data_IF_221713770345
#
_entry.id   IF_221713770345
#
_cell.length_a   1.000
_cell.length_b   1.000
_cell.length_c   1.000
_cell.angle_alpha   90.00
_cell.angle_beta   90.00
_cell.angle_gamma   90.00
#
_symmetry.space_group_name_H-M   'P 1'
#
loop_
_entity.id
_entity.type
_entity.pdbx_description
1 polymer ?
#
# COMPACT_ATOMS: atom_id res chain seq x y z
N UNK A 1 -25.17 15.46 -10.08
CA UNK A 1 -24.96 13.76 -10.80
C UNK A 1 -23.07 13.89 -10.67
N UNK A 2 -22.85 12.65 -10.22
CA UNK A 2 -21.64 11.84 -10.53
C UNK A 2 -21.23 11.65 -12.04
N UNK A 3 -19.91 11.62 -12.60
CA UNK A 3 -19.37 11.82 -13.63
C UNK A 3 -19.37 10.54 -14.04
N UNK A 4 -19.48 10.10 -15.38
CA UNK A 4 -18.68 8.83 -15.72
C UNK A 4 -17.30 8.84 -15.46
N UNK A 5 -16.26 9.85 -15.07
CA UNK A 5 -15.17 9.29 -14.35
C UNK A 5 -15.03 8.88 -13.03
N UNK A 6 -16.10 9.91 -12.59
CA UNK A 6 -16.20 9.71 -10.84
C UNK A 6 -16.80 8.09 -11.06
N UNK A 7 -17.53 7.63 -11.51
CA UNK A 7 -18.25 6.12 -11.10
C UNK A 7 -16.83 5.01 -11.61
N UNK A 8 -16.61 5.53 -12.81
CA UNK A 8 -15.03 4.22 -13.27
C UNK A 8 -14.17 3.84 -11.65
N UNK A 9 -14.03 5.43 -11.53
CA UNK A 9 -12.72 5.57 -10.21
C UNK A 9 -13.85 4.69 -8.68
N UNK A 10 -14.85 5.22 -8.40
CA UNK A 10 -15.42 4.39 -7.65
C UNK A 10 -15.67 2.50 -8.08
N UNK A 11 -16.17 2.54 -9.37
CA UNK A 11 -16.00 0.80 -9.34
C UNK A 11 -14.87 0.20 -8.90
N UNK A 12 -13.36 0.71 -9.54
CA UNK A 12 -12.35 0.70 -9.07
C UNK A 12 -12.17 0.43 -7.73
N UNK A 13 -12.54 1.23 -6.69
CA UNK A 13 -12.13 1.30 -5.45
C UNK A 13 -13.37 0.04 -5.30
N UNK A 14 -14.44 -0.23 -5.58
CA UNK A 14 -15.15 -0.76 -4.94
C UNK A 14 -14.78 -2.53 -5.38
N UNK A 15 -13.80 -2.83 -6.52
CA UNK A 15 -13.22 -3.84 -6.73
C UNK A 15 -12.45 -4.20 -5.73
N UNK A 16 -11.41 -3.44 -5.02
CA UNK A 16 -10.58 -3.70 -4.36
C UNK A 16 -10.57 -3.42 -2.67
N UNK A 17 -11.92 -2.92 -2.48
CA UNK A 17 -12.67 -3.36 -1.52
C UNK A 17 -13.36 -4.32 -1.19
N UNK A 18 -13.59 -5.30 -2.72
CA UNK A 18 -14.33 -6.35 -2.41
C UNK A 18 -13.34 -7.20 -2.46
N UNK A 19 -12.16 -7.26 -2.73
CA UNK A 19 -11.21 -8.12 -3.08
C UNK A 19 -10.89 -8.39 -1.20
N UNK A 20 -10.39 -6.91 -0.71
CA UNK A 20 -9.87 -6.96 0.52
C UNK A 20 -11.31 -8.04 1.61
N UNK A 21 -12.66 -7.74 1.16
CA UNK A 21 -13.48 -8.21 2.17
C UNK A 21 -13.39 -9.77 2.08
N UNK A 22 -13.37 -10.39 0.52
CA UNK A 22 -13.47 -11.33 -0.01
C UNK A 22 -12.75 -11.95 0.78
N UNK A 23 -10.87 -11.96 1.17
CA UNK A 23 -9.95 -11.99 1.87
C UNK A 23 -10.15 -12.25 3.55
N UNK A 24 -11.02 -11.64 3.96
CA UNK A 24 -11.82 -11.26 5.13
C UNK A 24 -12.70 -12.35 5.48
N UNK A 25 -13.22 -12.30 4.87
CA UNK A 25 -14.63 -13.31 4.80
C UNK A 25 -13.70 -14.49 4.81
N UNK A 26 -13.45 -15.00 3.27
CA UNK A 26 -12.66 -16.61 3.58
C UNK A 26 -11.90 -16.80 4.57
N UNK A 27 -11.59 -16.10 6.03
CA UNK A 27 -10.50 -15.90 6.26
C UNK A 27 -11.24 -16.35 7.81
N UNK A 28 -12.69 -15.65 7.78
CA UNK A 28 -13.53 -15.88 8.80
C UNK A 28 -14.54 -17.21 8.46
N UNK A 29 -14.95 -17.26 7.27
CA UNK A 29 -15.42 -18.59 7.07
C UNK A 29 -14.72 -20.49 7.25
N UNK A 30 -13.30 -20.07 7.38
CA UNK A 30 -12.38 -21.01 7.38
C UNK A 30 -12.62 -21.25 9.21
N UNK A 31 -12.08 -20.14 9.46
CA UNK A 31 -12.56 -20.16 11.30
C UNK A 31 -13.99 -21.15 11.73
N UNK A 32 -15.24 -20.39 11.08
CA UNK A 32 -16.50 -21.30 11.26
C UNK A 32 -16.01 -22.58 10.70
N UNK A 33 -15.04 -23.91 10.01
CA UNK A 33 -15.12 -24.81 9.61
C UNK A 33 -16.11 -25.25 8.75
N UNK A 34 -16.19 -24.37 7.81
CA UNK A 34 -17.27 -24.58 6.63
C UNK A 34 -16.75 -24.91 5.54
N UNK A 35 -16.93 -25.71 4.80
CA UNK A 35 -16.31 -26.56 3.54
C UNK A 35 -15.91 -25.49 2.31
N UNK A 36 -14.43 -26.21 2.23
CA UNK A 36 -14.21 -24.71 0.74
C UNK A 36 -15.06 -24.77 0.03
N UNK A 37 -16.05 -25.57 -0.78
CA UNK A 37 -17.04 -25.37 -1.65
C UNK A 37 -17.73 -24.17 -1.55
N UNK A 38 -18.49 -23.82 0.09
CA UNK A 38 -19.36 -23.45 0.35
C UNK A 38 -18.61 -21.58 0.30
N UNK A 39 -17.34 -21.54 0.94
CA UNK A 39 -16.79 -20.85 0.91
C UNK A 39 -16.57 -20.11 -0.35
N UNK A 40 -16.02 -20.51 -1.75
CA UNK A 40 -15.93 -20.55 -2.87
C UNK A 40 -17.24 -20.20 -3.72
N UNK A 41 -18.44 -20.82 -3.07
CA UNK A 41 -19.73 -20.00 -3.48
C UNK A 41 -20.36 -18.92 -3.13
N UNK A 42 -19.73 -18.32 -1.62
CA UNK A 42 -19.98 -17.23 -1.54
C UNK A 42 -19.60 -16.21 -1.91
N UNK A 43 -18.24 -16.21 -1.97
CA UNK A 43 -17.35 -15.28 -2.77
C UNK A 43 -17.74 -15.15 -4.20
N UNK A 44 -18.04 -15.82 -4.50
CA UNK A 44 -18.37 -16.08 -6.45
C UNK A 44 -19.84 -15.18 -6.33
N UNK A 45 -20.64 -15.43 -5.37
CA UNK A 45 -21.85 -14.56 -5.33
C UNK A 45 -21.89 -13.19 -4.90
N UNK A 46 -21.08 -12.89 -4.10
CA UNK A 46 -20.54 -11.41 -4.44
C UNK A 46 -20.04 -10.93 -5.34
N UNK A 47 -18.98 -11.47 -5.80
CA UNK A 47 -18.42 -11.04 -6.67
C UNK A 47 -19.62 -10.52 -8.36
N UNK A 48 -20.10 -11.04 -8.65
CA UNK A 48 -21.43 -11.54 -9.20
C UNK A 48 -22.20 -10.35 -9.41
N UNK A 49 -22.55 -10.34 -7.82
CA UNK A 49 -23.49 -9.01 -7.56
C UNK A 49 -23.07 -7.59 -7.78
N UNK A 50 -21.72 -7.32 -7.64
CA UNK A 50 -20.85 -5.76 -7.52
C UNK A 50 -20.52 -5.98 -9.08
N UNK A 51 -20.71 -6.77 -10.15
CA UNK A 51 -20.45 -6.87 -11.19
C UNK A 51 -21.20 -6.71 -11.94
N UNK A 52 -22.70 -7.42 -11.76
CA UNK A 52 -24.55 -6.98 -12.15
C UNK A 52 -24.45 -5.26 -11.92
N UNK A 53 -24.14 -5.00 -10.53
CA UNK A 53 -24.21 -3.72 -10.24
C UNK A 53 -24.08 -2.58 -11.50
N UNK A 54 -22.14 -2.66 -11.42
CA UNK A 54 -21.35 -2.21 -12.29
C UNK A 54 -22.01 -1.90 -13.44
N UNK A 55 -22.11 -3.38 -14.01
CA UNK A 55 -22.90 -3.54 -15.74
C UNK A 55 -24.19 -2.73 -15.77
N UNK A 56 -25.15 -2.89 -14.86
CA UNK A 56 -26.35 -1.96 -14.80
C UNK A 56 -25.90 -0.01 -14.20
N UNK A 57 -25.21 0.03 -13.71
CA UNK A 57 -24.47 1.87 -13.84
C UNK A 57 -24.11 2.04 -14.96
N UNK A 58 -23.19 1.22 -15.47
CA UNK A 58 -22.96 1.71 -16.78
C UNK A 58 -23.78 2.12 -17.93
N UNK A 59 -24.67 0.74 -17.90
CA UNK A 59 -25.77 1.15 -19.20
C UNK A 59 -26.59 1.95 -19.15
N UNK A 60 -27.21 2.78 -17.76
CA UNK A 60 -27.66 3.61 -17.28
C UNK A 60 -27.12 4.65 -17.97
N UNK A 61 -25.55 4.91 -17.45
CA UNK A 61 -25.21 6.21 -17.99
C UNK A 61 -24.79 6.18 -19.17
N UNK A 62 -24.77 4.98 -19.92
CA UNK A 62 -25.24 4.96 -21.88
C UNK A 62 -26.03 5.22 -22.36
N UNK A 63 -27.65 4.79 -21.63
CA UNK A 63 -28.71 5.10 -21.94
C UNK A 63 -28.79 7.07 -22.25
N UNK A 64 -28.77 7.25 -20.73
CA UNK A 64 -28.59 8.66 -20.92
C UNK A 64 -27.84 9.62 -21.76
N UNK A 65 -26.63 9.19 -21.89
CA UNK A 65 -26.15 9.77 -23.52
C UNK A 65 -26.67 9.86 -24.63
N UNK A 66 -27.53 8.78 -24.81
CA UNK A 66 -28.56 8.42 -26.25
C UNK A 66 -29.73 9.23 -25.85
N UNK A 67 -30.00 9.86 -24.95
CA UNK A 67 -31.23 10.60 -24.96
C UNK A 67 -30.85 11.65 -25.87
N UNK A 68 -29.97 12.29 -26.19
CA UNK A 68 -30.06 13.56 -27.20
C UNK A 68 -29.68 13.53 -28.21
N UNK A 69 -30.56 12.42 -29.46
CA UNK A 69 -31.07 12.79 -30.28
C UNK A 69 -32.54 11.82 -30.63
N UNK A 70 -33.98 12.02 -30.32
CA UNK A 70 -35.21 11.74 -31.01
C UNK A 70 -35.83 12.59 -30.85
N UNK A 71 -36.13 13.35 -31.68
CA UNK A 71 -37.31 13.88 -32.27
C UNK A 71 -38.27 13.51 -34.22
N UNK A 72 -39.53 13.47 -33.83
CA UNK A 72 -40.21 13.08 -35.23
C UNK A 72 -40.68 11.58 -34.90
N UNK A 73 -41.17 10.94 -34.80
CA UNK A 73 -42.60 10.20 -35.13
C UNK A 73 -43.25 9.89 -36.53
N UNK A 74 -43.89 8.73 -36.25
CA UNK A 74 -44.93 8.08 -37.43
C UNK A 74 -44.54 7.89 -38.47
N UNK A 75 -45.06 6.75 -38.25
CA UNK A 75 -45.53 5.39 -39.10
C UNK A 75 -47.13 6.12 -39.68
N UNK A 76 -47.46 5.60 -41.17
CA UNK A 76 -47.51 4.31 -41.59
C UNK A 76 -47.92 3.95 -43.24
N UNK A 77 -47.35 2.49 -43.40
CA UNK A 77 -48.32 1.87 -44.78
C UNK A 77 -47.72 1.77 -45.96
N UNK A 78 -47.63 0.74 -46.79
CA UNK A 78 -48.40 0.26 -48.22
C UNK A 78 -46.82 0.01 -49.16
N UNK A 79 -46.25 -1.17 -50.30
CA UNK A 79 -46.44 -1.81 -50.77
C UNK A 79 -45.70 -0.80 -52.28
N UNK A 80 -44.50 -1.59 -52.75
CA UNK A 80 -44.59 -1.57 -54.30
C UNK A 80 -43.35 -0.52 -54.54
N UNK A 81 -42.92 -1.22 -55.72
CA UNK A 81 -41.47 -1.52 -56.81
C UNK A 81 -40.53 -1.02 -56.50
N UNK A 82 -39.71 -1.98 -56.79
CA UNK A 82 -38.02 -2.22 -57.25
C UNK A 82 -37.48 -0.75 -57.87
N UNK A 83 -36.49 -0.36 -57.99
CA UNK A 83 -35.59 0.48 -58.69
C UNK A 83 -35.02 1.64 -57.82
N UNK A 84 -34.03 1.45 -56.65
CA UNK A 84 -33.25 2.55 -56.59
C UNK A 84 -31.79 2.06 -55.60
N UNK A 85 -31.87 1.24 -55.07
CA UNK A 85 -31.39 0.55 -54.21
C UNK A 85 -29.76 0.69 -54.17
N UNK A 86 -29.02 0.94 -55.34
CA UNK A 86 -27.42 0.68 -54.95
C UNK A 86 -26.65 1.90 -54.64
N UNK A 87 -27.42 3.24 -55.13
CA UNK A 87 -26.08 4.27 -54.97
C UNK A 87 -26.45 4.17 -53.51
N UNK A 88 -27.52 4.35 -52.69
CA UNK A 88 -28.11 5.16 -51.11
C UNK A 88 -27.50 4.03 -50.70
N UNK A 89 -27.31 2.69 -50.92
CA UNK A 89 -26.55 1.73 -49.76
C UNK A 89 -24.91 1.79 -49.34
N UNK A 90 -24.14 2.46 -50.69
CA UNK A 90 -22.91 2.37 -50.86
C UNK A 90 -22.83 3.56 -49.99
N UNK A 91 -23.04 4.72 -50.16
CA UNK A 91 -23.51 6.26 -49.10
C UNK A 91 -23.58 5.74 -48.21
N UNK A 92 -24.71 5.42 -47.24
CA UNK A 92 -24.57 4.53 -46.17
C UNK A 92 -23.55 3.36 -45.24
N UNK A 93 -22.90 2.93 -46.43
CA UNK A 93 -21.71 1.87 -45.86
C UNK A 93 -20.63 2.99 -45.75
N UNK A 94 -20.11 3.66 -46.11
CA UNK A 94 -19.35 4.45 -46.64
C UNK A 94 -19.21 5.78 -44.98
N UNK A 95 -20.51 6.13 -44.97
CA UNK A 95 -20.68 7.07 -43.76
C UNK A 95 -20.62 6.07 -42.48
N UNK A 96 -20.87 5.03 -42.47
CA UNK A 96 -21.02 4.48 -41.28
C UNK A 96 -19.26 3.71 -41.06
N UNK A 97 -18.78 3.28 -42.15
CA UNK A 97 -17.46 3.05 -41.81
C UNK A 97 -16.63 4.25 -41.19
N UNK A 98 -16.83 5.52 -41.88
CA UNK A 98 -15.65 6.78 -41.58
C UNK A 98 -16.44 7.27 -39.79
N UNK A 99 -17.79 6.47 -39.36
CA UNK A 99 -18.04 6.73 -37.88
C UNK A 99 -17.47 5.78 -37.36
N UNK A 100 -16.99 4.34 -37.78
CA UNK A 100 -16.25 3.17 -37.17
C UNK A 100 -15.00 3.91 -37.11
N UNK A 101 -14.07 4.64 -38.23
CA UNK A 101 -12.98 4.96 -37.87
C UNK A 101 -12.85 5.72 -37.44
N UNK A 102 -13.47 7.16 -37.33
CA UNK A 102 -13.73 8.21 -36.14
C UNK A 102 -13.40 7.50 -34.60
N UNK A 103 -14.69 6.76 -34.46
CA UNK A 103 -14.30 6.27 -32.98
C UNK A 103 -13.08 5.35 -32.77
N UNK A 104 -12.65 4.51 -33.40
CA UNK A 104 -11.82 3.92 -33.30
C UNK A 104 -10.29 4.83 -33.13
N UNK A 105 -9.97 6.28 -34.10
CA UNK A 105 -9.15 6.81 -33.74
C UNK A 105 -9.12 7.57 -32.62
N UNK A 106 -10.31 8.40 -32.11
CA UNK A 106 -10.49 8.50 -30.63
C UNK A 106 -10.45 7.79 -29.43
N UNK A 107 -10.60 7.00 -29.88
CA UNK A 107 -10.41 5.49 -28.59
C UNK A 107 -9.21 5.02 -28.40
N UNK A 108 -8.11 5.12 -29.46
CA UNK A 108 -6.95 5.13 -29.94
C UNK A 108 -6.42 6.34 -29.06
N UNK A 109 -6.37 7.57 -29.06
CA UNK A 109 -6.01 8.67 -28.92
C UNK A 109 -6.65 9.00 -27.61
N UNK A 110 -7.75 8.33 -26.88
CA UNK A 110 -7.86 8.74 -25.83
C UNK A 110 -6.87 7.38 -24.71
N UNK A 111 -6.52 6.41 -25.43
CA UNK A 111 -6.06 5.18 -24.96
C UNK A 111 -4.45 5.87 -24.94
N UNK A 112 -4.30 6.44 -25.42
CA UNK A 112 -2.23 7.43 -25.60
C UNK A 112 -2.38 7.80 -24.37
N UNK A 113 -3.35 8.87 -24.60
CA UNK A 113 -3.67 9.83 -22.96
C UNK A 113 -3.59 9.12 -21.85
N UNK A 114 -4.17 7.88 -21.77
CA UNK A 114 -4.12 7.84 -20.30
C UNK A 114 -3.11 7.32 -20.50
N UNK A 115 -2.62 6.75 -21.11
CA UNK A 115 -0.85 5.74 -21.01
C UNK A 115 0.27 7.08 -20.51
N UNK A 116 0.01 7.70 -21.64
CA UNK A 116 0.76 9.16 -21.09
C UNK A 116 0.49 9.71 -19.86
N UNK A 117 -0.61 10.10 -19.21
CA UNK A 117 -1.09 10.43 -18.18
C UNK A 117 -1.12 9.24 -17.05
N UNK A 118 -1.09 7.95 -17.25
CA UNK A 118 -0.32 6.61 -16.39
C UNK A 118 1.63 6.80 -16.14
N UNK A 119 1.94 7.15 -17.76
CA UNK A 119 3.39 7.23 -17.16
C UNK A 119 4.08 8.21 -16.31
N UNK A 120 2.93 9.63 -16.36
CA UNK A 120 3.64 10.61 -15.78
C UNK A 120 3.06 10.38 -14.12
N UNK A 121 1.92 9.85 -14.06
CA UNK A 121 1.87 9.85 -12.64
C UNK A 121 3.09 9.06 -11.43
N UNK A 122 4.02 9.76 -11.42
CA UNK A 122 5.03 9.31 -10.03
C UNK A 122 4.02 8.86 -9.22
N UNK A 123 4.63 7.54 -8.65
CA UNK A 123 3.98 6.82 -7.37
C UNK A 123 4.64 7.22 -6.53
N UNK A 124 3.51 7.46 -5.02
CA UNK A 124 3.99 8.05 -3.55
C UNK A 124 4.98 7.58 -3.28
N UNK A 125 5.10 6.34 -3.79
CA UNK A 125 7.08 5.43 -2.73
C UNK A 125 7.69 5.83 -3.58
N UNK A 126 7.85 6.41 -4.76
CA UNK A 126 8.85 6.98 -6.05
C UNK A 126 9.45 8.23 -5.38
N UNK A 127 8.25 9.14 -4.47
CA UNK A 127 8.55 10.64 -4.47
C UNK A 127 8.94 10.65 -2.76
N UNK A 128 8.59 9.29 -1.69
CA UNK A 128 9.32 9.04 -0.57
C UNK A 128 10.74 8.55 -0.59
N UNK A 129 10.84 8.07 -1.52
CA UNK A 129 12.06 6.95 -1.34
C UNK A 129 13.06 8.48 -2.45
N UNK A 130 13.34 9.04 -3.25
CA UNK A 130 14.02 9.82 -3.58
C UNK A 130 13.64 11.32 -2.46
N UNK A 131 12.85 11.99 -2.40
CA UNK A 131 12.96 12.27 -0.77
C UNK A 131 13.80 12.07 0.53
N UNK A 132 13.69 10.76 0.68
CA UNK A 132 14.98 10.26 2.08
C UNK A 132 16.03 9.95 1.00
N UNK A 133 16.44 9.96 -0.14
CA UNK A 133 17.89 9.25 -1.04
C UNK A 133 18.02 10.54 -0.79
N UNK A 134 17.67 11.87 -1.53
CA UNK A 134 18.58 12.99 -0.85
C UNK A 134 18.50 13.51 0.30
N UNK A 135 18.00 13.65 1.34
CA UNK A 135 18.54 13.48 2.21
C UNK A 135 19.64 13.02 2.94
N UNK A 136 20.20 11.61 2.56
CA UNK A 136 21.05 10.60 2.58
C UNK A 136 22.01 10.84 1.65
N UNK A 137 21.84 11.39 0.65
CA UNK A 137 22.93 11.55 -0.11
C UNK A 137 24.25 12.51 0.10
N UNK A 138 23.74 13.53 0.89
CA UNK A 138 24.39 14.85 1.49
C UNK A 138 25.31 14.25 2.64
N UNK A 139 24.78 12.83 3.04
CA UNK A 139 25.75 12.31 4.25
C UNK A 139 26.42 10.99 4.04
N UNK A 140 26.67 10.45 2.51
CA UNK A 140 27.00 9.48 1.91
C UNK A 140 26.71 8.60 2.47
N UNK A 141 25.33 8.59 2.68
CA UNK A 141 24.16 7.40 3.40
C UNK A 141 23.76 6.65 2.03
N UNK A 142 22.98 5.89 2.28
CA UNK A 142 22.39 4.75 0.61
C UNK A 142 21.07 4.00 2.14
N UNK A 143 20.01 4.01 1.50
CA UNK A 143 19.31 2.75 1.73
C UNK A 143 19.40 1.88 1.14
N UNK A 144 19.25 0.85 2.46
CA UNK A 144 19.34 -0.82 2.26
C UNK A 144 18.18 -1.42 2.60
N UNK A 145 17.75 -1.95 1.78
CA UNK A 145 16.19 -2.72 2.17
C UNK A 145 15.92 -3.82 2.70
N UNK A 146 15.00 -3.45 3.57
CA UNK A 146 15.20 -4.90 4.58
C UNK A 146 13.44 -5.29 4.39
N UNK A 147 13.86 -7.47 4.61
CA UNK A 147 12.63 -8.15 4.25
C UNK A 147 11.32 -7.14 4.80
N UNK A 148 10.34 -7.58 3.88
CA UNK A 148 8.82 -7.13 4.25
C UNK A 148 7.73 -8.16 5.10
N UNK A 149 8.46 -8.74 6.39
CA UNK A 149 7.90 -9.89 7.06
C UNK A 149 7.28 -9.26 8.22
N UNK A 150 6.99 -7.81 8.33
CA UNK A 150 6.49 -7.36 9.73
C UNK A 150 7.19 -7.82 10.88
N UNK A 151 8.66 -7.91 10.72
CA UNK A 151 9.45 -7.83 11.55
C UNK A 151 10.27 -7.09 10.78
N UNK A 152 10.13 -6.31 9.68
CA UNK A 152 11.10 -5.41 9.27
C UNK A 152 12.00 -3.66 10.43
N UNK A 153 10.95 -3.09 11.27
CA UNK A 153 11.83 -2.56 12.02
C UNK A 153 12.45 -3.18 12.83
N UNK A 154 12.44 -4.42 13.55
CA UNK A 154 13.45 -4.71 14.35
C UNK A 154 14.33 -5.90 13.31
N UNK A 155 14.37 -6.22 12.25
CA UNK A 155 15.15 -6.55 11.15
C UNK A 155 16.41 -4.91 11.37
N UNK A 156 15.62 -4.19 10.60
CA UNK A 156 16.74 -2.78 10.57
C UNK A 156 17.23 -2.55 11.24
N UNK A 157 16.76 -2.77 12.64
CA UNK A 157 17.90 -2.68 13.79
C UNK A 157 18.57 -3.55 14.34
N UNK A 158 18.41 -4.68 14.04
CA UNK A 158 19.63 -5.68 13.77
C UNK A 158 20.62 -5.26 12.94
N UNK A 159 20.01 -5.38 11.70
CA UNK A 159 21.22 -4.82 10.80
C UNK A 159 22.50 -3.99 11.14
N UNK A 160 21.74 -2.56 11.77
CA UNK A 160 22.37 -1.35 12.07
C UNK A 160 23.79 -2.07 13.39
N UNK A 161 22.57 -2.95 14.32
CA UNK A 161 23.51 -3.14 15.81
C UNK A 161 24.75 -4.05 15.08
N UNK A 162 24.54 -4.94 14.16
CA UNK A 162 25.62 -5.76 13.36
C UNK A 162 26.20 -5.13 12.68
N UNK A 163 26.16 -4.03 11.85
CA UNK A 163 27.30 -3.06 11.37
C UNK A 163 27.56 -1.92 12.05
N UNK A 164 27.21 -2.34 13.30
CA UNK A 164 27.82 -1.09 14.29
C UNK A 164 28.93 -1.86 15.29
N UNK A 165 28.59 -3.33 15.68
CA UNK A 165 29.40 -4.60 15.99
C UNK A 165 29.20 -4.21 17.40
N UNK A 166 27.49 -4.06 17.88
CA UNK A 166 27.42 -3.94 18.90
C UNK A 166 26.12 -5.23 19.10
N UNK A 167 26.02 -5.88 17.88
CA UNK A 167 25.08 -6.96 17.80
C UNK A 167 25.44 -8.19 19.55
N UNK A 168 24.82 -8.72 19.77
CA UNK A 168 25.24 -9.29 20.69
C UNK A 168 24.53 -10.71 20.74
N UNK A 169 24.04 -11.05 19.86
CA UNK A 169 23.48 -12.44 19.39
C UNK A 169 23.61 -12.86 17.68
N UNK A 170 23.62 -13.89 17.58
CA UNK A 170 23.04 -14.26 16.09
C UNK A 170 22.50 -13.62 15.32
N UNK A 171 23.10 -13.64 14.11
CA UNK A 171 22.36 -12.21 12.97
C UNK A 171 20.98 -13.03 12.47
N UNK A 172 21.01 -14.63 12.28
CA UNK A 172 19.07 -14.76 11.65
C UNK A 172 18.19 -14.47 12.55
N UNK A 173 18.33 -14.72 13.63
CA UNK A 173 17.12 -14.45 14.20
C UNK A 173 17.03 -13.22 15.88
N UNK A 174 17.97 -12.25 15.12
CA UNK A 174 18.50 -11.19 16.10
C UNK A 174 16.84 -10.10 16.51
N UNK A 175 15.85 -9.85 15.26
CA UNK A 175 14.28 -9.49 15.94
C UNK A 175 13.95 -10.48 17.18
N UNK A 176 14.12 -11.63 17.33
CA UNK A 176 13.38 -12.23 18.27
C UNK A 176 14.08 -11.89 19.78
N UNK A 177 15.47 -12.00 20.01
CA UNK A 177 15.60 -11.01 21.20
C UNK A 177 15.83 -9.31 21.32
N UNK A 178 15.54 -8.56 20.24
CA UNK A 178 15.04 -7.63 20.01
C UNK A 178 13.53 -7.26 20.77
N UNK A 179 12.71 -8.06 20.30
CA UNK A 179 11.27 -8.03 20.42
C UNK A 179 11.02 -8.19 22.10
N UNK A 180 12.21 -9.28 22.60
CA UNK A 180 11.58 -10.03 23.66
C UNK A 180 12.06 -8.66 24.70
N UNK A 181 13.47 -7.95 24.48
CA UNK A 181 14.43 -6.60 24.90
C UNK A 181 13.44 -5.56 24.87
N UNK A 182 12.68 -5.55 24.06
CA UNK A 182 11.76 -4.20 23.76
C UNK A 182 10.65 -4.64 24.76
N UNK A 183 9.75 -5.23 24.87
CA UNK A 183 8.63 -6.07 25.66
C UNK A 183 9.31 -5.79 27.24
N UNK A 184 10.04 -6.19 27.57
CA UNK A 184 10.83 -6.26 28.69
C UNK A 184 10.73 -4.59 29.10
N UNK A 185 11.50 -4.24 28.52
CA UNK A 185 11.87 -2.67 28.32
C UNK A 185 10.39 -1.56 28.85
N UNK A 186 9.35 -1.82 28.25
CA UNK A 186 8.18 -1.41 28.39
C UNK A 186 7.86 -1.76 29.58
N UNK A 187 7.18 -3.19 29.89
CA UNK A 187 7.20 -3.61 30.95
C UNK A 187 7.61 -2.68 32.73
N UNK A 188 9.05 -2.54 32.27
CA UNK A 188 9.95 -2.06 33.89
C UNK A 188 9.18 -0.65 33.77
N UNK A 189 9.06 0.05 32.52
CA UNK A 189 8.77 1.16 32.90
C UNK A 189 7.86 1.97 32.23
N UNK A 190 6.87 1.06 32.59
CA UNK A 190 5.01 1.41 31.91
C UNK A 190 4.26 2.63 31.95
N UNK A 191 4.55 3.75 33.33
CA UNK A 191 4.51 4.90 33.51
C UNK A 191 4.85 5.52 32.32
N UNK A 192 6.06 5.38 32.19
CA UNK A 192 6.71 6.53 30.68
C UNK A 192 6.02 5.86 29.44
N UNK A 193 5.29 4.87 28.93
CA UNK A 193 4.48 4.20 27.61
C UNK A 193 3.35 4.49 27.43
N UNK A 194 2.66 3.85 28.90
CA UNK A 194 1.12 3.14 29.24
C UNK A 194 0.61 4.90 28.18
N UNK A 195 0.69 6.24 28.50
CA UNK A 195 0.31 7.22 27.53
C UNK A 195 -0.04 7.61 25.97
N UNK A 196 1.41 6.62 25.34
CA UNK A 196 1.02 6.77 24.27
C UNK A 196 1.01 5.40 23.34
N UNK A 197 0.08 4.28 23.95
CA UNK A 197 -0.21 3.05 23.59
C UNK A 197 -1.84 3.83 23.23
N UNK A 198 -2.21 3.05 22.39
CA UNK A 198 -3.60 2.96 22.03
C UNK A 198 -4.10 1.49 22.81
N UNK A 199 -4.77 2.13 23.88
CA UNK A 199 -5.26 1.62 25.24
C UNK A 199 -7.13 2.01 24.73
N UNK A 200 -8.33 1.27 25.22
CA UNK A 200 -9.54 1.60 25.76
C UNK A 200 -9.56 1.86 26.93
N UNK A 201 -9.56 2.91 27.68
CA UNK A 201 -9.89 3.94 28.54
C UNK A 201 -11.61 3.93 28.88
N UNK A 202 -12.45 3.30 27.71
CA UNK A 202 -13.56 3.04 28.43
C UNK A 202 -14.06 1.62 28.42
N UNK A 203 -13.31 0.68 27.91
CA UNK A 203 -13.43 -0.90 28.58
C UNK A 203 -13.59 -1.22 29.60
N UNK A 204 -14.42 -2.09 30.48
CA UNK A 204 -13.82 -2.69 31.59
C UNK A 204 -12.71 -3.49 31.97
N UNK A 205 -11.69 -3.35 30.79
CA UNK A 205 -10.54 -4.04 31.39
C UNK A 205 -9.48 -2.74 31.90
N UNK A 206 -9.03 -3.69 33.09
CA UNK A 206 -7.94 -2.04 33.54
C UNK A 206 -7.05 -2.16 33.06
N UNK A 207 -6.13 -0.78 32.70
CA UNK A 207 -5.36 0.04 31.80
C UNK A 207 -4.38 -1.24 31.83
N UNK A 208 -3.35 -1.43 32.93
CA UNK A 208 -2.32 -2.31 33.13
C UNK A 208 -2.58 -3.83 32.11
N UNK A 209 -4.01 -4.13 32.57
CA UNK A 209 -3.72 -5.80 31.89
C UNK A 209 -4.14 -5.73 30.41
N UNK A 210 -4.41 -4.65 29.89
CA UNK A 210 -4.32 -3.79 28.36
C UNK A 210 -2.99 -3.48 28.08
N UNK A 211 -2.23 -2.91 28.74
CA UNK A 211 -0.96 -3.20 28.25
C UNK A 211 -0.12 -3.97 28.50
N UNK A 212 0.03 -4.93 29.35
CA UNK A 212 0.27 -6.04 29.39
C UNK A 212 0.19 -7.19 28.34
N UNK A 213 -1.31 -6.90 27.76
CA UNK A 213 -1.31 -7.48 26.51
C UNK A 213 -0.50 -7.25 25.45
N UNK A 214 -0.44 -5.28 24.87
CA UNK A 214 0.24 -4.89 24.08
C UNK A 214 1.40 -5.38 24.02
N UNK A 215 2.17 -5.56 25.77
CA UNK A 215 3.78 -5.82 25.99
C UNK A 215 3.62 -7.43 25.10
N UNK A 216 3.04 -8.40 25.83
CA UNK A 216 2.98 -9.60 25.39
C UNK A 216 2.92 -9.54 23.42
N UNK A 217 2.18 -8.75 22.69
CA UNK A 217 2.07 -8.53 21.53
C UNK A 217 3.34 -8.27 20.85
N UNK A 218 4.10 -6.87 21.51
CA UNK A 218 5.22 -6.98 20.51
C UNK A 218 6.60 -8.00 20.97
N UNK A 219 5.93 -8.83 21.88
CA UNK A 219 6.98 -9.67 22.07
C UNK A 219 7.02 -10.90 21.66
N UNK A 220 6.08 -11.39 21.06
CA UNK A 220 5.24 -12.94 20.38
C UNK A 220 4.86 -12.89 18.94
N UNK A 221 4.68 -11.77 18.18
CA UNK A 221 3.77 -11.49 17.32
C UNK A 221 4.91 -10.96 16.30
N UNK A 222 4.62 -10.90 14.82
CA UNK A 222 4.49 -9.80 14.15
C UNK A 222 4.14 -8.87 13.80
N UNK A 223 3.38 -7.98 15.10
CA UNK A 223 2.87 -6.89 14.88
C UNK A 223 3.98 -5.59 14.85
N UNK A 224 3.31 -4.93 13.94
CA UNK A 224 4.32 -3.99 13.36
C UNK A 224 4.84 -2.82 14.51
N UNK A 225 6.28 -2.74 15.03
CA UNK A 225 6.79 -1.53 15.41
C UNK A 225 6.64 -0.12 14.71
N UNK A 226 6.21 0.87 16.05
CA UNK A 226 6.72 1.79 15.14
C UNK A 226 7.57 2.67 16.34
N UNK A 227 7.16 3.53 16.78
CA UNK A 227 7.65 5.00 17.40
C UNK A 227 7.79 4.68 19.17
N UNK A 228 6.87 4.22 19.76
CA UNK A 228 7.29 3.34 21.05
C UNK A 228 8.03 2.44 20.83
N UNK A 229 8.15 1.43 20.80
CA UNK A 229 9.05 0.40 20.34
C UNK A 229 10.42 0.99 20.14
N UNK A 230 10.46 1.65 19.14
CA UNK A 230 11.56 2.47 18.72
C UNK A 230 12.26 3.10 20.06
N UNK A 231 11.44 4.04 20.78
CA UNK A 231 11.91 4.40 22.11
C UNK A 231 12.72 3.74 22.76
N UNK A 232 11.74 2.51 23.13
CA UNK A 232 12.09 1.52 24.09
C UNK A 232 13.49 0.82 23.87
N UNK A 233 13.56 0.31 22.98
CA UNK A 233 14.84 0.10 22.38
C UNK A 233 15.97 1.08 22.51
N UNK A 234 15.91 2.02 21.66
CA UNK A 234 16.83 2.68 21.98
C UNK A 234 17.30 3.12 23.80
N UNK A 235 16.68 3.06 24.75
CA UNK A 235 16.84 3.20 25.96
C UNK A 235 17.16 1.80 26.26
N UNK A 236 16.48 0.47 25.80
CA UNK A 236 16.87 -0.97 26.25
C UNK A 236 18.39 -1.26 25.82
N UNK A 237 19.09 -0.80 25.04
CA UNK A 237 19.96 -0.86 24.14
C UNK A 237 21.09 0.72 24.24
N UNK A 238 21.14 1.41 25.10
CA UNK A 238 21.41 2.48 25.35
C UNK A 238 22.36 2.84 24.16
N UNK A 239 21.66 3.16 22.87
CA UNK A 239 21.62 3.53 21.51
C UNK A 239 21.05 4.41 21.23
N UNK A 240 21.67 5.67 20.62
CA UNK A 240 20.98 6.83 19.93
C UNK A 240 20.21 5.99 18.40
N UNK A 241 18.78 6.13 18.35
CA UNK A 241 18.31 5.63 16.72
C UNK A 241 18.07 6.95 15.90
N UNK A 242 18.60 7.28 15.11
CA UNK A 242 18.07 8.04 13.81
C UNK A 242 17.25 7.58 13.01
N UNK A 243 16.07 8.19 12.65
CA UNK A 243 14.79 7.69 11.88
C UNK A 243 14.61 8.86 10.78
N UNK A 244 14.83 8.42 9.47
CA UNK A 244 15.11 9.53 8.70
C UNK A 244 13.69 9.05 7.54
N UNK A 245 12.67 10.16 6.90
CA UNK A 245 11.75 9.89 6.72
C UNK A 245 11.29 11.30 5.44
N UNK A 246 10.41 10.40 4.55
CA UNK A 246 9.90 11.81 3.48
C UNK A 246 9.91 13.46 3.52
N UNK A 247 9.10 13.57 4.71
CA UNK A 247 8.08 14.35 4.95
C UNK A 247 8.32 15.27 6.43
N UNK A 248 9.18 14.64 7.17
CA UNK A 248 9.64 14.91 8.50
C UNK A 248 11.17 15.47 8.33
N UNK A 249 11.44 16.53 9.43
CA UNK A 249 13.03 16.61 9.92
C UNK A 249 13.68 15.03 10.69
N UNK A 250 14.38 14.33 10.92
CA UNK A 250 15.34 13.14 11.26
C UNK A 250 14.88 12.93 12.83
N UNK A 251 14.00 12.26 13.45
CA UNK A 251 13.55 12.00 14.66
C UNK A 251 15.12 11.21 15.11
N UNK A 252 15.42 11.65 16.18
CA UNK A 252 16.65 11.42 17.17
C UNK A 252 15.75 10.44 18.42
N UNK A 253 15.65 9.13 18.72
CA UNK A 253 15.55 8.35 19.74
C UNK A 253 16.82 8.20 20.75
N UNK A 254 16.85 8.53 22.20
CA UNK A 254 18.10 8.37 23.03
C UNK A 254 19.31 9.36 22.39
N UNK A 255 18.96 10.47 22.52
CA UNK A 255 20.05 11.23 22.17
C UNK A 255 21.18 11.27 23.33
N UNK A 256 20.74 11.11 24.12
CA UNK A 256 21.23 11.05 26.00
C UNK A 256 22.30 10.29 25.71
N UNK A 257 22.56 9.16 24.72
CA UNK A 257 22.89 8.07 24.36
C UNK A 257 24.50 8.21 23.48
N UNK A 258 24.21 9.39 23.14
CA UNK A 258 25.01 9.87 22.15
C UNK A 258 26.83 9.63 22.49
N UNK A 259 27.49 9.35 21.34
CA UNK A 259 28.88 8.80 21.44
C UNK A 259 29.77 9.17 20.62
N UNK A 260 30.87 10.64 20.54
CA UNK A 260 31.74 10.73 19.33
C UNK A 260 32.39 9.55 19.23
N UNK A 261 32.69 8.86 19.49
CA UNK A 261 33.30 7.14 18.98
C UNK A 261 32.26 6.21 18.65
N UNK A 262 31.15 6.47 18.42
CA UNK A 262 29.97 5.42 18.04
C UNK A 262 29.17 6.43 16.89
N UNK A 263 28.66 5.97 15.66
CA UNK A 263 27.59 6.80 15.11
C UNK A 263 26.42 5.94 15.82
N UNK A 264 25.11 6.96 15.58
CA UNK A 264 23.68 6.06 16.32
C UNK A 264 23.31 5.14 14.98
N UNK A 265 22.32 4.42 15.44
CA UNK A 265 21.69 3.50 14.25
C UNK A 265 20.41 3.92 13.61
N UNK A 266 20.76 4.10 12.24
CA UNK A 266 20.11 4.73 11.13
C UNK A 266 19.03 3.67 10.39
N UNK A 267 17.91 4.14 10.42
CA UNK A 267 16.88 3.70 9.53
C UNK A 267 15.84 4.85 9.03
N UNK A 268 15.30 4.28 7.96
CA UNK A 268 14.61 4.90 6.98
C UNK A 268 12.95 4.36 6.98
N UNK A 269 12.29 5.29 7.33
CA UNK A 269 10.79 4.83 7.01
C UNK A 269 9.96 5.77 6.64
N UNK A 270 9.42 4.83 5.81
CA UNK A 270 8.70 5.12 4.62
C UNK A 270 7.15 4.69 4.68
N UNK A 271 6.00 5.36 4.61
CA UNK A 271 4.84 5.35 4.72
C UNK A 271 3.73 4.62 3.62
N UNK A 272 4.41 4.47 2.33
CA UNK A 272 3.88 4.07 1.14
C UNK A 272 4.99 3.50 0.33
N UNK A 273 5.36 2.51 1.30
CA UNK A 273 6.66 1.80 0.62
C UNK A 273 6.27 0.36 0.34
N UNK A 274 5.42 -0.35 0.29
CA UNK A 274 4.62 -0.99 0.48
C UNK A 274 2.65 -0.93 0.10
N UNK A 275 2.15 -1.63 -0.53
CA UNK A 275 1.21 -2.18 -1.00
C UNK A 275 0.29 -2.22 0.38
N UNK A 276 0.78 -2.70 1.53
CA UNK A 276 0.53 -3.02 2.75
C UNK A 276 0.64 -1.62 3.76
N UNK A 277 1.41 -1.06 3.45
CA UNK A 277 1.75 0.36 3.49
C UNK A 277 2.88 0.81 4.40
N UNK A 278 3.19 0.76 5.77
CA UNK A 278 4.54 1.43 6.55
C UNK A 278 5.52 0.36 6.51
N UNK A 279 6.93 0.49 6.18
CA UNK A 279 7.73 0.12 6.25
C UNK A 279 9.23 0.42 6.94
N UNK A 280 9.90 -0.17 7.22
CA UNK A 280 11.68 0.20 8.01
C UNK A 280 12.74 -0.30 6.95
N UNK A 281 13.80 0.45 6.87
CA UNK A 281 15.20 -0.11 6.02
C UNK A 281 16.17 0.65 7.33
N UNK A 282 17.24 -0.29 6.64
CA UNK A 282 18.51 -0.20 7.49
C UNK A 282 19.34 1.08 6.66
N UNK A 283 20.05 2.15 7.08
CA UNK A 283 20.67 2.77 6.47
C UNK A 283 21.88 2.41 6.38
N UNK A 284 22.85 2.49 5.59
CA UNK A 284 24.40 2.03 4.63
C UNK A 284 24.99 3.22 4.72
N UNK A 285 26.40 3.35 4.76
CA UNK A 285 27.45 4.38 4.16
C UNK A 285 27.37 3.87 2.48
N UNK A 286 27.38 5.00 1.45
CA UNK A 286 27.43 4.09 0.39
C UNK A 286 28.96 3.96 0.09
N UNK A 287 28.80 2.51 -0.06
CA UNK A 287 29.92 1.23 -0.40
C UNK A 287 30.71 2.19 -1.17
N UNK A 288 32.30 2.85 -0.65
CA UNK A 288 33.06 3.91 -1.79
C UNK A 288 34.04 2.36 -2.81
N UNK A 289 33.60 2.39 -3.93
CA UNK A 289 34.26 1.49 -4.83
C UNK A 289 35.59 1.45 -4.57
N UNK A 290 36.12 0.31 -3.88
CA UNK A 290 37.23 0.14 -3.41
C UNK A 290 37.69 -1.30 -2.41
N UNK A 291 38.08 -2.43 -3.87
CA UNK A 291 38.57 -3.49 -2.92
C UNK A 291 38.29 -4.93 -2.39
N UNK A 292 37.34 -5.21 -3.67
CA UNK A 292 37.45 -6.78 -3.60
C UNK A 292 38.45 -7.08 -4.40
N UNK A 293 39.78 -7.14 -3.84
CA UNK A 293 40.62 -7.90 -3.97
C UNK A 293 41.57 -8.45 -2.93
N UNK A 294 41.34 -9.72 -3.02
CA UNK A 294 42.11 -11.41 -2.47
C UNK A 294 42.51 -11.03 -0.95
N UNK A 295 42.40 -11.68 0.33
CA UNK A 295 43.72 -12.85 1.14
C UNK A 295 42.90 -13.98 1.01
N UNK A 296 43.08 -15.00 1.01
CA UNK A 296 43.10 -16.66 1.20
C UNK A 296 43.72 -16.27 2.84
#
# INVERSE_FOLDING_TARGET
MESAGQMKQRHKLELRDLQNQSKILVKKLKKDNLSKKEIDQKVAELEQSVAARHASEVQAIMQKLDVSDDDAEAAPATAAAVADVGEKANAKLEKAQRKRDKKRQEERERLERIEFESQNVVSQRQIESDAIAAQLTSLGLIVKEIPSDGHCMYHAVADQLKLTRRLPFPSSDAYIPLRQKTAAYLRSHADDFVPFVELDYASDIAIQDQFESYCARVEATADWGGQVELRALAQALAVPIEVYSASSSVLVMGDEYHREDQPPLRLSYHLHYYTLGEHFNSIVYASSGGDEHDAL
#
